data_IF_209016659546
#
_entry.id   IF_209016659546
#
_cell.length_a   1.000
_cell.length_b   1.000
_cell.length_c   1.000
_cell.angle_alpha   90.00
_cell.angle_beta   90.00
_cell.angle_gamma   90.00
#
_symmetry.space_group_name_H-M   'P 1'
#
loop_
_entity.id
_entity.type
_entity.pdbx_description
1 polymer ?
#
# COMPACT_ATOMS: atom_id res chain seq x y z
N UNK A 1 -1.82 -4.02 -1.39
CA UNK A 1 -1.06 -2.82 -1.45
C UNK A 1 -0.32 -2.86 -2.70
N UNK A 2 0.48 -4.19 -3.56
CA UNK A 2 0.65 -4.20 -4.81
C UNK A 2 0.15 -3.70 -6.05
N UNK A 3 -1.27 -4.55 -5.82
CA UNK A 3 -2.31 -3.89 -7.02
C UNK A 3 -2.71 -2.47 -7.02
N UNK A 4 -2.49 -1.97 -5.87
CA UNK A 4 -2.87 -0.30 -5.72
C UNK A 4 -1.49 0.75 -5.88
N UNK A 5 -0.87 0.43 -5.25
CA UNK A 5 0.62 1.36 -5.14
C UNK A 5 1.77 0.69 -6.27
N UNK A 6 1.64 -0.43 -7.38
CA UNK A 6 2.15 -0.53 -8.12
C UNK A 6 1.90 -1.11 -9.33
N UNK A 7 0.75 -1.65 -9.36
CA UNK A 7 0.07 -1.98 -10.56
C UNK A 7 -1.00 -0.67 -11.08
N UNK A 8 -1.24 0.24 -9.90
CA UNK A 8 -1.60 1.03 -10.13
C UNK A 8 -3.34 0.85 -10.40
N UNK A 9 -3.81 0.02 -9.93
CA UNK A 9 -5.25 -0.47 -10.16
C UNK A 9 -6.39 0.49 -9.11
N UNK A 10 -7.65 1.24 -9.41
CA UNK A 10 -8.07 1.57 -8.78
C UNK A 10 -8.77 0.48 -7.28
N UNK A 11 -9.29 1.24 -6.40
CA UNK A 11 -10.01 0.21 -5.07
C UNK A 11 -11.39 -0.42 -5.61
N UNK A 12 -12.11 0.16 -6.58
CA UNK A 12 -13.29 -0.69 -7.16
C UNK A 12 -12.61 -2.09 -7.83
N UNK A 13 -11.47 -1.75 -9.07
CA UNK A 13 -11.17 -2.79 -10.31
C UNK A 13 -10.62 -3.87 -8.94
N UNK A 14 -9.76 -3.50 -7.70
CA UNK A 14 -9.24 -4.50 -6.87
C UNK A 14 -10.41 -5.32 -6.14
N UNK A 15 -11.61 -4.41 -5.84
CA UNK A 15 -12.40 -5.01 -5.19
C UNK A 15 -13.13 -6.55 -6.02
N UNK A 16 -13.11 -6.06 -7.16
CA UNK A 16 -14.34 -6.98 -8.32
C UNK A 16 -13.28 -7.98 -8.67
N UNK A 17 -12.13 -7.88 -9.10
CA UNK A 17 -10.75 -8.68 -8.80
C UNK A 17 -10.95 -9.97 -7.86
N UNK A 18 -10.92 -9.19 -6.54
CA UNK A 18 -10.91 -9.53 -5.81
C UNK A 18 -11.55 -10.62 -5.14
N UNK A 19 -13.20 -10.39 -5.12
CA UNK A 19 -14.44 -10.48 -4.76
C UNK A 19 -14.95 -9.77 -3.38
N UNK A 20 -13.59 -8.96 -3.00
CA UNK A 20 -14.61 -8.67 -1.49
C UNK A 20 -15.15 -6.95 -1.83
N UNK A 21 -15.33 -6.09 -0.51
CA UNK A 21 -15.83 -5.39 -0.26
C UNK A 21 -15.12 -3.59 -0.49
N UNK A 22 -14.67 -2.94 -0.84
CA UNK A 22 -13.82 -1.78 -1.51
C UNK A 22 -13.70 -1.40 -0.46
N UNK A 23 -14.58 -1.35 1.19
CA UNK A 23 -14.30 -0.92 2.44
C UNK A 23 -13.12 -1.88 2.73
N UNK A 24 -13.21 -3.22 2.80
CA UNK A 24 -12.08 -3.99 2.84
C UNK A 24 -10.85 -3.82 2.41
N UNK A 25 -11.03 -3.76 1.02
CA UNK A 25 -9.27 -3.54 0.01
C UNK A 25 -8.51 -2.15 0.54
N UNK A 26 -9.67 -1.18 0.97
CA UNK A 26 -9.30 0.18 1.90
C UNK A 26 -8.59 -0.20 2.99
N UNK A 27 -9.45 -0.77 4.03
CA UNK A 27 -8.79 -1.09 5.17
C UNK A 27 -7.40 -1.59 5.03
N UNK A 28 -7.66 -2.82 4.40
CA UNK A 28 -6.43 -3.64 3.96
C UNK A 28 -5.37 -2.86 3.51
N UNK A 29 -5.26 -2.38 2.59
CA UNK A 29 -4.24 -0.67 1.96
C UNK A 29 -3.27 -0.25 3.50
N UNK A 30 -4.71 0.49 4.43
CA UNK A 30 -4.11 1.16 5.20
C UNK A 30 -3.32 0.64 6.58
N UNK A 31 -3.91 -0.52 6.16
CA UNK A 31 -3.11 -1.27 8.17
C UNK A 31 -1.71 -1.66 7.18
N UNK A 32 -1.72 -2.32 6.00
CA UNK A 32 -0.39 -2.47 5.54
C UNK A 32 0.65 -2.00 5.20
N UNK A 33 0.30 -0.25 4.65
CA UNK A 33 0.91 1.19 4.67
C UNK A 33 1.40 1.46 6.13
N UNK A 34 0.50 1.33 7.16
CA UNK A 34 1.05 1.25 8.39
C UNK A 34 2.11 0.02 9.03
N UNK A 35 1.68 -1.08 8.74
CA UNK A 35 2.79 -2.20 8.77
C UNK A 35 4.72 -1.33 8.03
N UNK A 36 4.49 -0.69 7.03
CA UNK A 36 5.67 -0.65 6.21
C UNK A 36 6.01 0.21 6.29
N UNK A 37 5.48 1.39 7.21
CA UNK A 37 5.93 3.14 7.93
C UNK A 37 6.57 2.50 9.14
N UNK A 38 6.21 1.04 10.04
CA UNK A 38 6.77 0.85 10.81
C UNK A 38 8.26 -0.28 10.73
N UNK A 39 7.98 -0.77 9.68
CA UNK A 39 9.27 -1.83 8.94
C UNK A 39 9.94 -1.14 8.54
N UNK A 40 9.94 -0.09 8.10
CA UNK A 40 11.16 0.72 7.09
C UNK A 40 11.68 1.64 8.30
N UNK A 41 13.16 1.28 7.88
CA UNK A 41 13.93 2.61 8.40
C UNK A 41 13.27 3.65 8.04
N UNK A 42 13.26 5.23 8.92
CA UNK A 42 12.45 6.60 7.76
C UNK A 42 13.91 6.69 6.70
N UNK A 43 13.06 6.24 5.69
CA UNK A 43 13.95 6.86 4.39
C UNK A 43 13.72 8.35 4.15
N UNK A 44 14.98 8.71 4.28
CA UNK A 44 15.32 10.37 4.16
C UNK A 44 16.31 10.35 2.73
N UNK A 45 15.30 10.79 2.04
CA UNK A 45 16.36 10.66 0.06
C UNK A 45 16.93 11.94 0.79
N UNK A 46 18.27 11.44 0.24
CA UNK A 46 19.76 12.43 0.24
C UNK A 46 21.12 12.01 1.45
N UNK A 47 20.26 11.10 2.20
CA UNK A 47 21.46 10.73 2.71
C UNK A 47 23.08 9.81 1.93
N UNK A 48 23.84 10.70 0.98
CA UNK A 48 25.07 10.28 0.72
C UNK A 48 25.60 9.95 1.55
N UNK A 49 25.79 8.33 2.16
CA UNK A 49 26.84 7.86 3.26
C UNK A 49 28.02 8.38 2.29
N UNK A 50 28.52 9.30 3.30
CA UNK A 50 30.02 9.82 3.05
C UNK A 50 31.09 8.93 3.30
#
# INVERSE_FOLDING_TARGET
>A
MYLADVEGLSYREIAETMGTPVGTVMSRIHRGRQQLRCLLPQYTPGLRTA
#
